data_IF_945139084630
#
_entry.id   IF_945139084630
#
_cell.length_a   1.000
_cell.length_b   1.000
_cell.length_c   1.000
_cell.angle_alpha   90.00
_cell.angle_beta   90.00
_cell.angle_gamma   90.00
#
_symmetry.space_group_name_H-M   'P 1'
#
loop_
_entity.id
_entity.type
_entity.pdbx_description
1 polymer ?
#
# COMPACT_ATOMS: atom_id res chain seq x y z
N UNK A 1 12.70 10.27 29.69
CA UNK A 1 13.21 9.52 28.04
C UNK A 1 11.96 10.10 27.09
N UNK A 2 12.62 10.74 26.35
CA UNK A 2 11.69 11.41 25.53
C UNK A 2 10.91 10.50 24.52
N UNK A 3 9.27 11.27 24.15
CA UNK A 3 8.25 10.28 24.21
C UNK A 3 8.03 10.04 22.48
N UNK A 4 9.56 10.23 21.89
CA UNK A 4 9.71 10.36 20.49
C UNK A 4 8.59 9.36 19.55
N UNK A 5 8.64 7.86 20.20
CA UNK A 5 8.01 6.83 19.29
C UNK A 5 6.66 7.56 18.84
N UNK A 6 6.02 8.14 20.51
CA UNK A 6 4.75 8.63 20.18
C UNK A 6 4.29 9.92 19.47
N UNK A 7 5.50 10.81 19.33
CA UNK A 7 5.57 11.53 18.50
C UNK A 7 5.62 11.41 17.37
N UNK A 8 6.13 10.35 16.67
CA UNK A 8 6.61 10.04 15.25
C UNK A 8 5.39 9.50 14.98
N UNK A 9 4.32 8.54 15.84
CA UNK A 9 3.18 8.17 15.30
C UNK A 9 2.28 9.20 15.44
N UNK A 10 1.87 9.95 16.15
CA UNK A 10 1.17 10.82 15.77
C UNK A 10 1.33 11.95 14.65
N UNK A 11 2.61 12.24 14.23
CA UNK A 11 3.14 12.69 12.73
C UNK A 11 2.30 12.03 12.06
N UNK A 12 3.11 10.33 11.57
CA UNK A 12 2.51 9.79 10.34
C UNK A 12 0.82 9.46 10.67
N UNK A 13 0.36 9.35 11.60
CA UNK A 13 -1.39 9.38 11.78
C UNK A 13 -2.12 10.11 11.29
N UNK A 14 -0.87 11.61 10.92
CA UNK A 14 -1.99 12.86 10.61
C UNK A 14 -1.23 13.34 9.56
N UNK A 15 0.00 12.38 8.58
CA UNK A 15 0.26 13.20 7.02
C UNK A 15 -1.16 12.96 6.82
N UNK A 16 -0.99 13.79 5.48
CA UNK A 16 -1.63 14.04 4.05
C UNK A 16 -0.97 14.60 3.07
N UNK A 17 -0.49 13.62 2.28
CA UNK A 17 -0.04 13.86 1.08
C UNK A 17 -0.50 12.67 0.18
N UNK A 18 0.14 13.11 -1.45
CA UNK A 18 -0.02 12.26 -2.71
C UNK A 18 -0.10 10.48 -2.46
N UNK A 19 0.84 10.39 -1.34
CA UNK A 19 1.21 8.87 -1.43
C UNK A 19 0.11 8.48 0.25
N UNK A 20 -0.81 9.24 0.68
CA UNK A 20 -2.16 8.64 1.45
C UNK A 20 -3.31 8.80 1.43
N UNK A 21 -3.71 9.21 0.02
CA UNK A 21 -4.78 9.04 -0.41
C UNK A 21 -5.38 8.00 -0.87
N UNK A 22 -6.09 7.29 -0.22
CA UNK A 22 -6.25 6.42 -0.56
C UNK A 22 -6.81 6.21 -2.09
N UNK A 23 -6.50 5.00 -3.10
CA UNK A 23 -7.11 4.99 -4.78
C UNK A 23 -8.97 4.84 -4.49
N UNK A 24 -8.92 5.88 -5.54
CA UNK A 24 -10.80 5.06 -6.00
C UNK A 24 -10.80 4.07 -6.32
N UNK A 25 -12.09 4.02 -7.21
CA UNK A 25 -12.32 2.63 -7.83
C UNK A 25 -12.13 2.46 -9.29
N UNK A 26 -12.24 3.76 -9.63
CA UNK A 26 -11.33 3.57 -11.11
C UNK A 26 -10.29 3.76 -11.25
N UNK A 27 -9.53 4.46 -10.32
CA UNK A 27 -8.01 4.24 -10.10
C UNK A 27 -7.47 3.16 -10.85
N UNK A 28 -8.29 1.89 -9.23
CA UNK A 28 -7.90 0.55 -9.10
C UNK A 28 -8.05 -0.71 -10.84
N UNK A 29 -9.65 0.01 -11.16
CA UNK A 29 -9.90 -0.65 -11.95
C UNK A 29 -9.40 -0.09 -13.50
N UNK A 30 -8.43 0.48 -13.81
CA UNK A 30 -7.37 1.05 -14.29
C UNK A 30 -6.16 0.20 -14.36
N UNK A 31 -5.55 0.11 -13.05
CA UNK A 31 -4.64 -0.55 -12.78
C UNK A 31 -4.75 -2.09 -12.98
N UNK A 32 -5.80 -2.68 -12.55
CA UNK A 32 -6.31 -3.82 -12.87
C UNK A 32 -6.71 -4.43 -14.91
N UNK A 33 -7.03 -3.71 -15.59
CA UNK A 33 -6.94 -3.58 -17.26
C UNK A 33 -5.35 -3.38 -17.37
N UNK A 34 -4.53 -2.92 -17.26
CA UNK A 34 -3.03 -2.49 -17.41
C UNK A 34 -2.29 -3.09 -17.23
N UNK A 35 -1.02 -3.24 -17.53
CA UNK A 35 0.11 -3.80 -16.36
C UNK A 35 0.65 -3.10 -15.68
N UNK A 36 1.17 -4.02 -14.53
CA UNK A 36 1.58 -3.67 -12.84
C UNK A 36 2.52 -2.63 -13.24
N UNK A 37 2.15 -1.64 -12.58
CA UNK A 37 3.35 -0.23 -13.03
C UNK A 37 3.02 0.48 -11.61
N UNK A 38 4.28 0.30 -10.58
CA UNK A 38 4.41 1.00 -9.40
C UNK A 38 5.73 1.76 -9.17
N UNK A 39 5.81 2.99 -8.55
CA UNK A 39 6.91 3.76 -8.15
C UNK A 39 6.57 4.28 -7.09
N UNK A 40 8.77 3.80 -6.99
CA UNK A 40 8.83 4.18 -5.42
C UNK A 40 9.48 5.63 -4.66
N UNK A 41 9.63 6.52 -6.29
CA UNK A 41 9.64 8.01 -5.71
C UNK A 41 8.82 8.82 -6.61
N UNK A 42 8.96 9.62 -6.84
CA UNK A 42 8.28 11.10 -7.27
C UNK A 42 8.97 10.71 -9.10
N UNK A 43 8.76 10.74 -9.76
CA UNK A 43 8.48 10.22 -11.62
C UNK A 43 9.38 9.02 -12.25
N UNK A 44 9.90 8.33 -10.97
CA UNK A 44 10.40 6.84 -11.74
C UNK A 44 9.78 5.53 -11.33
N UNK A 45 9.15 4.48 -12.52
CA UNK A 45 8.70 3.68 -12.15
C UNK A 45 9.67 2.59 -11.67
N UNK A 46 9.66 1.48 -11.14
CA UNK A 46 9.86 0.21 -10.83
C UNK A 46 10.64 -0.59 -12.25
N UNK A 47 11.78 -1.01 -12.52
CA UNK A 47 11.53 -2.08 -13.72
C UNK A 47 10.97 -3.43 -13.46
N UNK A 48 10.12 -3.60 -14.40
CA UNK A 48 8.85 -4.67 -14.63
C UNK A 48 9.47 -6.19 -14.39
N UNK A 49 10.56 -5.95 -14.73
CA UNK A 49 11.18 -7.33 -14.32
C UNK A 49 11.28 -7.84 -12.98
N UNK A 50 10.89 -6.71 -11.84
CA UNK A 50 10.90 -6.78 -10.46
C UNK A 50 9.45 -7.63 -10.12
N UNK A 51 8.46 -7.53 -10.73
CA UNK A 51 7.40 -8.35 -10.82
C UNK A 51 7.20 -9.70 -11.59
N UNK A 52 7.68 -9.80 -12.31
CA UNK A 52 8.09 -11.14 -12.85
C UNK A 52 9.04 -12.13 -12.08
N UNK A 53 10.06 -11.34 -11.08
CA UNK A 53 10.49 -12.54 -10.24
C UNK A 53 9.89 -12.63 -8.97
N UNK A 54 8.42 -12.04 -9.05
CA UNK A 54 7.66 -12.17 -7.60
C UNK A 54 6.40 -12.81 -7.99
N UNK A 55 6.42 -13.00 -9.17
CA UNK A 55 5.44 -14.44 -9.34
C UNK A 55 5.45 -15.73 -8.66
N UNK A 56 4.15 -15.75 -8.00
CA UNK A 56 4.49 -16.82 -6.81
C UNK A 56 4.57 -16.64 -5.39
N UNK A 57 5.77 -15.69 -5.47
CA UNK A 57 6.08 -14.85 -3.80
C UNK A 57 4.95 -14.10 -3.49
N UNK A 58 4.92 -13.74 -1.85
CA UNK A 58 4.58 -13.33 -0.96
C UNK A 58 5.61 -11.95 -1.11
N UNK A 59 4.25 -10.61 -1.13
CA UNK A 59 4.54 -9.42 -1.12
C UNK A 59 4.72 -9.06 0.67
N UNK A 60 5.49 -7.99 1.13
CA UNK A 60 5.76 -7.48 2.54
C UNK A 60 5.72 -6.27 1.78
N UNK A 61 5.42 -5.24 2.39
CA UNK A 61 5.17 -4.07 2.72
C UNK A 61 5.52 -3.22 3.84
N UNK A 62 6.67 -2.96 3.84
CA UNK A 62 7.52 -1.85 5.22
C UNK A 62 6.99 -0.08 4.80
N UNK A 63 6.52 0.02 6.53
CA UNK A 63 5.64 1.35 5.89
C UNK A 63 5.20 2.08 4.82
N UNK A 64 4.63 1.22 4.28
CA UNK A 64 3.55 0.79 3.05
C UNK A 64 1.93 1.56 3.27
N UNK A 65 1.44 1.86 4.15
CA UNK A 65 0.34 2.52 5.02
C UNK A 65 -0.23 3.17 3.73
N UNK A 66 -1.61 3.88 3.47
CA UNK A 66 -1.79 4.73 2.52
C UNK A 66 -3.30 4.39 1.91
N UNK A 67 -3.46 3.14 1.66
CA UNK A 67 -4.62 2.78 0.60
C UNK A 67 -3.92 2.39 -1.07
N UNK A 68 -3.08 2.44 -1.23
CA UNK A 68 -2.35 2.93 -2.65
C UNK A 68 -1.54 1.28 -3.01
N UNK A 69 -0.41 1.31 -2.89
CA UNK A 69 0.41 0.22 -3.42
C UNK A 69 -0.22 -1.17 -3.15
N UNK A 70 -0.56 -1.21 -1.27
CA UNK A 70 -1.32 -2.81 -1.19
C UNK A 70 -2.32 -3.13 -1.63
N UNK A 71 -3.12 -2.79 -2.32
CA UNK A 71 -3.81 -2.60 -3.17
C UNK A 71 -3.99 -3.26 -4.31
N UNK A 72 -2.97 -2.15 -5.15
CA UNK A 72 -2.37 -2.22 -6.45
C UNK A 72 -1.78 -3.52 -6.72
N UNK A 73 -1.11 -4.16 -5.66
CA UNK A 73 -0.50 -5.54 -5.50
C UNK A 73 -1.53 -6.53 -5.41
N UNK A 74 -2.48 -6.38 -4.60
CA UNK A 74 -3.96 -6.95 -4.19
C UNK A 74 -4.71 -7.69 -5.98
N UNK A 75 -4.78 -6.51 -6.34
CA UNK A 75 -5.44 -6.26 -7.32
C UNK A 75 -5.08 -7.49 -8.65
N UNK A 76 -3.49 -7.22 -8.39
CA UNK A 76 -3.17 -8.22 -9.63
C UNK A 76 -2.71 -9.54 -9.09
N UNK A 77 -3.24 -9.85 -8.05
CA UNK A 77 -3.24 -11.37 -7.46
C UNK A 77 -2.17 -11.49 -6.80
N UNK A 78 -1.03 -10.67 -6.53
CA UNK A 78 0.00 -10.58 -5.15
C UNK A 78 -0.87 -11.20 -3.87
N UNK A 79 -0.30 -12.10 -3.50
CA UNK A 79 -0.40 -12.04 -1.84
C UNK A 79 0.60 -11.28 -0.93
N UNK A 80 -0.23 -10.12 -0.21
CA UNK A 80 0.46 -8.93 0.18
C UNK A 80 -0.08 -8.75 1.54
N UNK A 81 1.18 -8.54 2.54
CA UNK A 81 0.99 -8.02 3.72
C UNK A 81 1.81 -6.47 3.44
N UNK A 82 1.11 -5.14 4.32
CA UNK A 82 1.08 -4.14 4.66
C UNK A 82 1.55 -3.84 6.03
N UNK A 83 2.65 -3.65 6.39
CA UNK A 83 2.74 -3.19 7.52
C UNK A 83 3.50 -2.10 8.06
N UNK A 84 3.03 -1.05 8.95
CA UNK A 84 3.07 0.16 9.11
C UNK A 84 3.35 0.91 10.48
N UNK A 85 3.46 1.58 10.67
CA UNK A 85 3.89 2.23 12.28
C UNK A 85 2.01 2.94 12.35
N UNK A 86 1.59 3.70 11.64
CA UNK A 86 0.75 4.65 12.01
C UNK A 86 -0.75 3.65 11.46
N UNK A 87 -1.77 3.43 12.26
CA UNK A 87 -2.43 2.81 12.47
C UNK A 87 -4.19 3.22 11.30
N UNK A 88 -3.59 4.73 11.50
CA UNK A 88 -4.63 5.37 10.45
C UNK A 88 -4.27 5.04 9.11
N UNK A 89 -2.78 4.77 8.59
CA UNK A 89 -2.90 4.58 7.16
C UNK A 89 -2.99 2.96 7.31
N UNK A 90 -3.02 2.41 8.16
CA UNK A 90 -3.57 0.75 7.66
C UNK A 90 -4.99 1.14 7.59
N UNK A 91 -5.71 1.91 8.58
CA UNK A 91 -7.58 2.36 8.14
C UNK A 91 -7.36 2.11 6.68
N UNK A 92 -6.43 3.26 5.63
CA UNK A 92 -6.75 3.42 5.01
C UNK A 92 -7.04 2.39 3.77
N UNK A 93 -5.73 1.51 3.82
CA UNK A 93 -5.64 0.17 2.98
C UNK A 93 -6.90 -0.48 3.35
N UNK A 94 -7.17 -1.30 4.12
CA UNK A 94 -8.59 -1.18 4.98
C UNK A 94 -9.99 -1.09 4.05
N UNK A 95 -10.10 0.32 3.97
CA UNK A 95 -11.09 0.59 3.29
C UNK A 95 -10.67 0.52 1.96
N UNK A 96 -10.00 0.56 1.10
CA UNK A 96 -9.91 -0.01 -0.24
C UNK A 96 -9.88 -1.00 -0.37
N UNK A 97 -9.25 -2.08 0.46
CA UNK A 97 -9.44 -3.41 0.67
C UNK A 97 -11.47 -3.95 0.96
N UNK A 98 -11.78 -3.81 2.03
CA UNK A 98 -12.83 -3.90 2.00
C UNK A 98 -14.11 -3.43 0.78
N UNK A 99 -13.33 -2.28 0.42
CA UNK A 99 -14.62 -1.72 -0.66
C UNK A 99 -14.46 -2.33 -2.04
N UNK A 100 -13.08 -2.85 -2.05
CA UNK A 100 -12.66 -3.58 -3.74
C UNK A 100 -12.87 -5.12 -3.66
N UNK A 101 -13.87 -5.32 -1.82
CA UNK A 101 -13.69 -7.21 -1.93
C UNK A 101 -12.02 -7.91 -2.42
N UNK A 102 -10.68 -7.03 -1.85
CA UNK A 102 -9.13 -7.84 -2.24
C UNK A 102 -9.20 -8.85 -1.09
N UNK A 103 -8.98 -10.00 -1.39
CA UNK A 103 -8.70 -11.20 -0.21
C UNK A 103 -7.75 -11.23 0.35
N UNK A 104 -6.37 -11.09 -0.92
CA UNK A 104 -5.08 -11.43 -0.92
C UNK A 104 -4.30 -10.22 -0.13
N UNK A 105 -4.63 -9.51 0.74
CA UNK A 105 -4.11 -8.69 1.54
C UNK A 105 -4.33 -8.76 3.11
N UNK A 106 -3.58 -8.15 4.00
CA UNK A 106 -3.13 -8.16 5.32
C UNK A 106 -2.67 -7.02 5.73
N UNK A 107 -2.99 -6.72 6.93
CA UNK A 107 -2.37 -5.31 7.79
C UNK A 107 -1.54 -5.48 8.49
N UNK A 108 -1.11 -5.19 9.20
CA UNK A 108 -0.18 -5.32 10.61
C UNK A 108 0.52 -3.63 11.19
N UNK A 109 0.43 -3.34 12.43
CA UNK A 109 0.63 -2.04 12.79
C UNK A 109 2.32 -3.17 13.45
N UNK A 110 2.99 -2.42 13.67
CA UNK A 110 4.48 -2.47 14.02
C UNK A 110 4.63 -1.41 14.77
#
# INVERSE_FOLDING_TARGET
MNNYIKLNEDRWNNVKNDYTEPLTHEELEEVRKHPISVALTVGKKVPKEWFEKANGKKILGLACGGGQQGPVFAIKGYDVTIMDFSKSQLQRDELVAKREGLKSIQFKAI
#
